data_IF_204310020429
#
_entry.id   IF_204310020429
#
_cell.length_a   1.000
_cell.length_b   1.000
_cell.length_c   1.000
_cell.angle_alpha   90.00
_cell.angle_beta   90.00
_cell.angle_gamma   90.00
#
_symmetry.space_group_name_H-M   'P 1'
#
loop_
_entity.id
_entity.type
_entity.pdbx_description
1 polymer ?
#
# COMPACT_ATOMS: atom_id res chain seq x y z
N UNK A 1 -57.98 14.16 61.30
CA UNK A 1 -56.53 14.42 61.60
C UNK A 1 -56.18 14.25 60.18
N UNK A 2 -56.04 14.77 58.79
CA UNK A 2 -55.90 14.76 57.41
C UNK A 2 -54.84 15.43 57.52
N UNK A 3 -53.44 15.00 56.89
CA UNK A 3 -51.97 15.41 56.45
C UNK A 3 -52.62 15.94 54.97
N UNK A 4 -52.04 16.93 54.34
CA UNK A 4 -51.99 16.85 53.14
C UNK A 4 -50.96 16.07 52.21
N UNK A 5 -51.17 15.98 50.81
CA UNK A 5 -50.05 15.61 49.98
C UNK A 5 -49.79 16.62 49.18
N UNK A 6 -48.02 16.64 49.06
CA UNK A 6 -47.21 17.32 48.72
C UNK A 6 -47.39 17.12 47.48
N UNK A 7 -47.41 17.65 46.62
CA UNK A 7 -47.31 18.09 44.98
C UNK A 7 -45.80 17.73 44.53
N UNK A 8 -44.99 16.89 44.29
CA UNK A 8 -43.98 17.07 43.58
C UNK A 8 -44.37 18.19 42.10
N UNK A 9 -43.52 19.10 42.14
CA UNK A 9 -43.24 19.69 40.60
C UNK A 9 -42.35 19.16 39.66
N UNK A 10 -43.18 19.14 38.68
CA UNK A 10 -42.32 18.53 37.52
C UNK A 10 -41.45 19.55 36.78
N UNK A 11 -39.57 19.61 36.98
CA UNK A 11 -39.02 19.88 36.42
C UNK A 11 -39.34 20.39 35.37
N UNK A 12 -39.54 21.14 34.31
CA UNK A 12 -39.87 21.45 32.89
C UNK A 12 -37.97 21.42 32.42
N UNK A 13 -37.45 20.23 31.50
CA UNK A 13 -36.58 20.19 30.90
C UNK A 13 -36.57 21.71 29.97
N UNK A 14 -35.61 22.73 30.52
CA UNK A 14 -35.01 23.61 29.39
C UNK A 14 -34.48 23.23 28.39
N UNK A 15 -35.07 23.45 27.38
CA UNK A 15 -35.03 23.43 25.70
C UNK A 15 -33.15 23.85 25.57
N UNK A 16 -31.96 23.03 25.38
CA UNK A 16 -30.84 23.26 24.95
C UNK A 16 -30.93 24.26 23.73
N UNK A 17 -30.38 25.39 23.85
CA UNK A 17 -30.18 26.05 22.41
C UNK A 17 -29.96 25.72 21.21
N UNK A 18 -30.96 25.20 20.33
CA UNK A 18 -30.05 24.42 19.20
C UNK A 18 -29.20 25.40 18.77
N UNK A 19 -28.13 24.64 18.38
CA UNK A 19 -26.81 25.36 17.67
C UNK A 19 -27.70 25.80 16.72
N UNK A 20 -27.50 27.19 16.01
CA UNK A 20 -27.58 27.68 14.89
C UNK A 20 -27.19 27.09 13.61
N UNK A 21 -26.18 26.62 14.34
CA UNK A 21 -25.27 25.79 12.62
C UNK A 21 -25.18 24.84 12.54
N UNK A 22 -25.99 24.29 11.81
CA UNK A 22 -25.80 22.89 11.57
C UNK A 22 -25.59 22.55 9.55
N UNK A 23 -25.60 20.87 9.60
CA UNK A 23 -25.56 20.81 7.71
C UNK A 23 -26.42 21.57 7.02
N UNK A 24 -27.69 21.93 7.38
CA UNK A 24 -28.62 22.73 6.45
C UNK A 24 -28.64 23.87 6.54
N UNK A 25 -27.96 24.62 7.47
CA UNK A 25 -27.73 26.27 7.64
C UNK A 25 -26.36 26.15 6.19
N UNK A 26 -25.56 25.39 6.37
CA UNK A 26 -24.24 24.96 5.16
C UNK A 26 -24.81 24.81 3.92
N UNK A 27 -25.76 24.39 3.92
CA UNK A 27 -26.09 23.58 2.41
C UNK A 27 -26.31 24.22 1.35
N UNK A 28 -26.17 25.64 1.31
CA UNK A 28 -26.37 26.82 0.37
C UNK A 28 -25.12 26.75 0.46
N UNK A 29 -23.82 27.05 1.57
CA UNK A 29 -22.55 26.93 0.30
C UNK A 29 -22.25 25.74 -0.44
N UNK A 30 -21.92 26.01 -1.21
CA UNK A 30 -21.49 25.38 -2.82
C UNK A 30 -20.15 25.56 -2.60
N UNK A 31 -19.22 24.50 -1.95
CA UNK A 31 -17.88 24.20 -2.14
C UNK A 31 -17.40 23.91 -3.41
N UNK A 32 -16.53 25.04 -4.16
CA UNK A 32 -16.07 24.59 -5.15
C UNK A 32 -14.81 23.57 -5.56
N UNK A 33 -14.55 22.51 -5.85
CA UNK A 33 -12.93 22.40 -6.04
C UNK A 33 -12.42 23.09 -7.16
N UNK A 34 -11.27 23.47 -5.99
CA UNK A 34 -10.12 23.99 -6.41
C UNK A 34 -9.11 23.24 -7.23
N UNK A 35 -9.37 22.09 -7.19
CA UNK A 35 -7.71 21.21 -7.47
C UNK A 35 -7.09 20.99 -6.36
N UNK A 36 -6.32 19.77 -6.26
CA UNK A 36 -5.45 20.02 -5.24
C UNK A 36 -4.33 21.26 -5.27
N UNK A 37 -4.62 22.08 -4.07
CA UNK A 37 -4.06 23.12 -3.77
C UNK A 37 -2.42 23.33 -3.12
N UNK A 38 -2.23 22.27 -3.22
CA UNK A 38 -0.46 21.74 -2.54
C UNK A 38 -0.31 20.79 -3.83
N UNK A 39 0.92 20.87 -4.19
CA UNK A 39 1.61 20.12 -5.40
C UNK A 39 2.71 19.45 -4.38
N UNK A 40 2.04 18.76 -3.17
CA UNK A 40 2.58 17.52 -2.88
C UNK A 40 2.64 16.11 -3.14
N UNK A 41 1.81 16.16 -4.31
CA UNK A 41 2.22 14.57 -5.15
C UNK A 41 3.11 13.92 -5.74
N UNK A 42 4.08 12.76 -4.47
CA UNK A 42 4.80 12.39 -4.97
C UNK A 42 3.67 11.23 -5.81
N UNK A 43 4.15 10.99 -7.08
CA UNK A 43 3.57 9.42 -7.25
C UNK A 43 4.36 8.04 -6.68
N UNK A 44 3.58 7.80 -6.10
CA UNK A 44 3.25 5.89 -5.78
C UNK A 44 3.32 4.73 -6.07
N UNK A 45 2.83 4.72 -6.96
CA UNK A 45 2.43 4.19 -7.61
C UNK A 45 1.65 4.35 -9.48
N UNK A 46 2.00 3.81 -9.90
CA UNK A 46 0.97 3.76 -11.35
C UNK A 46 0.15 2.47 -11.81
N UNK A 47 -0.34 2.24 -12.11
CA UNK A 47 -1.19 0.91 -13.23
C UNK A 47 -1.73 1.24 -14.68
N UNK A 48 -0.50 0.53 -15.47
CA UNK A 48 -0.72 1.01 -17.24
C UNK A 48 -1.68 -0.24 -17.80
N UNK A 49 -2.82 0.47 -18.13
CA UNK A 49 -3.79 -0.67 -18.55
C UNK A 49 -2.72 -1.95 -19.49
N UNK A 50 -3.45 -3.04 -19.37
CA UNK A 50 -2.98 -4.17 -20.26
C UNK A 50 -3.01 -4.01 -21.59
N UNK A 51 -1.95 -4.04 -22.73
CA UNK A 51 -2.12 -4.39 -24.17
C UNK A 51 -2.06 -2.85 -24.60
N UNK A 52 -2.04 -1.47 -23.67
CA UNK A 52 -2.19 -0.33 -24.20
C UNK A 52 -1.41 0.69 -23.53
N UNK A 53 0.12 1.43 -24.07
CA UNK A 53 0.90 2.15 -23.15
C UNK A 53 0.24 3.88 -23.21
N UNK A 54 -1.09 4.31 -23.67
CA UNK A 54 -1.33 5.44 -23.77
C UNK A 54 -2.61 5.72 -22.60
N UNK A 55 -3.44 4.76 -21.95
CA UNK A 55 -4.18 5.00 -20.79
C UNK A 55 -3.31 3.58 -19.56
N UNK A 56 -3.16 4.85 -18.48
CA UNK A 56 -2.74 4.77 -17.07
C UNK A 56 -3.63 5.41 -16.12
N UNK A 57 -3.14 4.84 -14.72
CA UNK A 57 -3.41 5.70 -13.65
C UNK A 57 -2.19 5.77 -12.62
N UNK A 58 -2.09 6.92 -11.86
CA UNK A 58 -1.00 7.15 -10.83
C UNK A 58 -1.73 7.31 -9.75
N UNK A 59 -1.25 6.73 -8.71
CA UNK A 59 -1.53 7.05 -7.20
C UNK A 59 -0.98 8.28 -6.55
N UNK A 60 -1.11 9.57 -6.09
CA UNK A 60 -0.24 10.13 -5.49
C UNK A 60 -0.75 9.99 -3.75
N UNK A 61 0.79 10.36 -3.35
CA UNK A 61 0.87 10.59 -1.97
C UNK A 61 -0.38 11.73 -1.20
N UNK A 62 -0.38 12.53 -1.99
CA UNK A 62 -0.92 13.40 -1.46
C UNK A 62 -2.37 14.55 -2.51
N UNK A 63 -2.54 13.69 -3.57
CA UNK A 63 -3.43 14.47 -4.36
C UNK A 63 -4.00 13.11 -4.98
N UNK A 64 -4.56 12.45 -4.25
CA UNK A 64 -5.32 10.90 -5.07
C UNK A 64 -4.94 10.29 -6.22
N UNK A 65 -5.94 10.18 -6.83
CA UNK A 65 -5.61 9.64 -8.16
C UNK A 65 -5.81 10.38 -9.82
N UNK A 66 -5.35 9.88 -10.49
CA UNK A 66 -4.87 10.45 -11.56
C UNK A 66 -4.80 9.97 -12.87
N UNK A 67 -5.68 9.91 -13.97
CA UNK A 67 -6.02 9.23 -15.38
C UNK A 67 -5.29 9.81 -16.27
N UNK A 68 -4.98 9.15 -17.60
CA UNK A 68 -4.26 9.32 -18.56
C UNK A 68 -5.05 8.59 -19.37
N UNK A 69 -5.40 9.21 -21.07
CA UNK A 69 -5.58 8.45 -21.73
C UNK A 69 -4.76 8.38 -23.43
N UNK A 70 -3.90 9.60 -23.10
CA UNK A 70 -2.95 9.46 -24.18
C UNK A 70 -1.51 9.67 -23.85
N UNK A 71 -0.81 9.05 -22.92
CA UNK A 71 0.44 8.93 -22.62
C UNK A 71 1.13 9.67 -21.37
N UNK A 72 0.02 10.54 -20.75
CA UNK A 72 0.61 11.86 -19.72
C UNK A 72 0.30 13.06 -20.63
N UNK A 73 -0.14 13.30 -22.00
CA UNK A 73 -0.49 14.23 -22.53
C UNK A 73 -1.16 15.25 -21.76
N UNK A 74 -2.37 14.88 -21.03
CA UNK A 74 -3.43 15.23 -20.68
C UNK A 74 -3.88 14.44 -19.23
N UNK A 75 -3.63 15.48 -17.89
CA UNK A 75 -4.86 14.00 -16.88
C UNK A 75 -5.88 14.91 -16.53
N UNK A 76 -6.65 13.70 -15.85
CA UNK A 76 -8.03 13.82 -15.49
C UNK A 76 -8.30 13.48 -13.78
N UNK A 77 -7.98 14.38 -12.98
CA UNK A 77 -8.26 13.54 -11.50
C UNK A 77 -9.41 12.60 -11.82
N UNK A 78 -9.47 11.51 -10.91
CA UNK A 78 -10.78 10.54 -10.83
C UNK A 78 -11.01 9.88 -9.72
N UNK A 79 -10.51 11.27 -8.14
CA UNK A 79 -10.57 10.50 -7.08
C UNK A 79 -10.60 11.56 -6.25
N UNK A 80 -10.52 12.73 -6.58
CA UNK A 80 -11.01 14.38 -5.67
C UNK A 80 -12.14 14.07 -4.78
N UNK A 81 -13.53 13.33 -4.80
CA UNK A 81 -14.76 12.79 -3.84
C UNK A 81 -14.75 11.91 -3.13
N UNK A 82 -13.50 11.22 -2.70
CA UNK A 82 -13.22 10.11 -1.74
C UNK A 82 -13.12 10.98 -0.45
N UNK A 83 -12.92 9.65 -0.10
CA UNK A 83 -12.88 9.87 1.57
C UNK A 83 -11.35 10.42 2.47
N UNK A 84 -10.25 9.64 1.07
CA UNK A 84 -9.13 10.26 1.51
C UNK A 84 -8.55 10.94 0.22
N UNK A 85 -7.66 11.61 -0.23
CA UNK A 85 -6.76 12.28 -0.67
C UNK A 85 -5.20 11.73 -0.88
N UNK A 86 -4.76 11.00 0.23
CA UNK A 86 -3.92 10.15 0.50
C UNK A 86 -4.06 8.56 -0.16
N UNK A 87 -2.85 8.20 -1.27
CA UNK A 87 -3.16 6.78 -1.61
C UNK A 87 -1.72 6.34 -1.73
N UNK A 88 -1.97 5.18 -1.72
CA UNK A 88 -0.69 4.05 -1.30
C UNK A 88 -0.03 2.81 -2.84
N UNK A 89 -1.39 2.49 -3.21
CA UNK A 89 -1.36 1.97 -4.53
C UNK A 89 -2.57 2.25 -5.41
N UNK A 90 -1.93 1.65 -6.53
CA UNK A 90 -3.48 1.35 -7.61
C UNK A 90 -3.22 0.49 -7.84
N UNK A 91 -4.17 -0.95 -8.87
CA UNK A 91 -4.33 -1.90 -9.46
C UNK A 91 -5.51 -1.80 -10.04
N UNK A 92 -5.12 -2.02 -11.93
CA UNK A 92 -6.23 -2.53 -12.68
C UNK A 92 -6.26 -3.56 -12.72
N UNK A 93 -7.37 -4.41 -13.04
CA UNK A 93 -7.78 -5.90 -13.33
C UNK A 93 -7.61 -5.98 -14.48
N UNK A 94 -6.89 -7.34 -14.37
CA UNK A 94 -6.12 -7.76 -15.99
C UNK A 94 -7.08 -8.29 -16.56
N UNK A 95 -8.20 -8.85 -16.13
CA UNK A 95 -9.25 -9.42 -16.89
C UNK A 95 -10.69 -8.43 -17.11
N UNK A 96 -10.00 -7.28 -16.53
CA UNK A 96 -11.55 -6.08 -17.05
C UNK A 96 -10.79 -4.90 -16.18
N UNK A 97 -10.50 -4.23 -17.59
CA UNK A 97 -9.73 -3.06 -17.40
C UNK A 97 -10.74 -1.72 -16.93
N UNK A 98 -12.08 -1.93 -16.96
CA UNK A 98 -12.73 -0.77 -16.08
C UNK A 98 -12.88 -1.23 -14.70
N UNK A 99 -12.36 -2.34 -13.89
CA UNK A 99 -12.22 -2.66 -12.44
C UNK A 99 -11.17 -2.00 -12.14
N UNK A 100 -10.95 -0.72 -11.35
CA UNK A 100 -9.92 -0.18 -11.16
C UNK A 100 -9.78 -0.66 -8.89
N UNK A 101 -8.46 -1.18 -8.29
CA UNK A 101 -8.28 -0.75 -7.12
C UNK A 101 -7.80 0.20 -6.88
N UNK A 102 -8.09 0.99 -5.43
CA UNK A 102 -6.65 2.30 -5.19
C UNK A 102 -7.25 1.82 -3.58
N UNK A 103 -5.58 1.42 -3.04
CA UNK A 103 -5.39 1.46 -1.65
C UNK A 103 -5.09 2.71 -1.16
N UNK A 104 -5.88 3.20 -0.48
CA UNK A 104 -5.77 4.54 0.44
C UNK A 104 -4.22 4.87 1.66
N UNK A 105 -4.12 5.98 1.96
CA UNK A 105 -2.63 6.10 2.80
C UNK A 105 -1.70 5.95 2.11
N UNK A 106 -0.35 6.83 2.21
CA UNK A 106 0.77 6.46 1.81
C UNK A 106 1.50 5.69 2.22
N UNK A 107 2.32 5.04 1.51
CA UNK A 107 2.76 3.71 2.16
C UNK A 107 4.34 3.34 2.81
N UNK A 108 4.45 5.01 2.79
CA UNK A 108 6.25 5.34 3.59
C UNK A 108 5.84 5.35 5.29
N UNK A 109 6.47 5.31 5.42
CA UNK A 109 6.91 6.18 7.04
C UNK A 109 7.79 7.08 7.21
N UNK A 110 8.00 8.20 6.53
CA UNK A 110 9.18 9.29 6.45
C UNK A 110 7.92 10.37 7.21
N UNK A 111 8.76 11.28 7.76
CA UNK A 111 7.93 12.56 8.21
C UNK A 111 6.36 12.54 8.76
N UNK A 112 5.29 13.38 8.20
CA UNK A 112 4.08 13.29 8.02
C UNK A 112 3.82 12.80 7.31
N UNK A 113 3.39 11.19 6.97
CA UNK A 113 2.91 10.69 6.13
C UNK A 113 1.17 10.49 6.09
N UNK A 114 0.16 10.78 5.04
CA UNK A 114 -1.00 11.60 5.30
C UNK A 114 -1.53 9.76 5.39
N UNK A 115 -2.76 9.50 6.12
CA UNK A 115 -3.49 8.39 6.46
C UNK A 115 -4.24 8.32 5.01
N UNK A 116 -5.28 6.94 4.94
CA UNK A 116 -5.72 6.64 4.18
C UNK A 116 -7.78 6.25 5.31
N UNK A 117 -7.54 5.93 4.41
CA UNK A 117 -9.52 5.33 5.22
C UNK A 117 -9.84 4.17 3.98
N UNK A 118 -9.45 3.07 3.76
CA UNK A 118 -9.06 1.96 3.52
C UNK A 118 -8.91 1.61 2.12
N UNK A 119 -10.19 0.55 1.17
CA UNK A 119 -9.83 0.06 -0.42
C UNK A 119 -10.86 0.48 -0.73
N UNK A 120 -10.72 1.18 -1.48
CA UNK A 120 -11.83 1.40 -3.16
C UNK A 120 -11.76 0.54 -4.25
N UNK A 121 -12.66 0.96 -4.90
CA UNK A 121 -13.02 -0.07 -6.38
C UNK A 121 -14.27 0.63 -6.71
N UNK A 122 -13.60 0.94 -8.20
CA UNK A 122 -14.41 1.54 -9.04
C UNK A 122 -14.84 0.35 -10.46
N UNK A 123 -16.10 0.43 -10.89
CA UNK A 123 -16.29 -0.54 -11.79
C UNK A 123 -16.51 -0.13 -13.39
N UNK A 124 -16.13 0.86 -13.41
CA UNK A 124 -16.74 2.18 -14.45
C UNK A 124 -14.99 3.15 -14.83
N UNK A 125 -14.12 2.54 -15.10
CA UNK A 125 -12.91 2.81 -15.17
C UNK A 125 -12.64 4.22 -14.44
N UNK A 126 -12.80 4.60 -13.28
CA UNK A 126 -12.48 5.57 -12.57
C UNK A 126 -13.88 6.97 -12.46
N UNK A 127 -15.15 6.61 -12.86
CA UNK A 127 -15.43 7.36 -13.07
C UNK A 127 -16.74 7.66 -11.59
N UNK A 128 -16.39 6.45 -11.03
CA UNK A 128 -17.24 6.09 -9.64
C UNK A 128 -16.79 5.00 -8.61
N UNK A 129 -16.59 5.47 -7.22
CA UNK A 129 -15.77 4.83 -6.62
C UNK A 129 -16.43 4.02 -5.51
N UNK A 130 -16.23 3.25 -4.82
CA UNK A 130 -17.20 2.58 -3.80
C UNK A 130 -16.19 1.97 -2.38
N UNK A 131 -16.09 1.98 -1.23
CA UNK A 131 -15.18 2.06 -0.28
C UNK A 131 -15.25 0.63 0.18
N UNK A 132 -14.71 -0.22 0.18
CA UNK A 132 -14.41 -1.76 0.20
C UNK A 132 -14.37 -1.71 1.55
N UNK A 133 -14.05 -0.98 2.48
CA UNK A 133 -13.73 -1.33 3.75
C UNK A 133 -12.18 -1.27 4.14
N UNK A 134 -11.51 -2.09 5.04
CA UNK A 134 -10.51 -1.83 5.64
C UNK A 134 -10.12 -0.64 6.06
N UNK A 135 -10.89 0.17 6.74
CA UNK A 135 -10.58 1.64 6.88
C UNK A 135 -9.95 2.15 8.45
N UNK A 136 -9.85 1.16 8.97
CA UNK A 136 -8.76 1.13 10.01
C UNK A 136 -7.11 0.79 9.80
N UNK A 137 -6.88 0.52 8.33
CA UNK A 137 -5.75 -0.03 7.60
C UNK A 137 -4.59 1.79 7.37
N UNK A 138 -5.35 2.49 7.92
CA UNK A 138 -4.36 3.93 7.56
C UNK A 138 -3.59 3.84 6.34
N UNK A 139 -2.91 3.18 6.12
CA UNK A 139 -2.16 2.63 4.86
C UNK A 139 -1.92 1.25 4.10
N UNK A 140 -2.01 1.36 2.92
CA UNK A 140 -2.34 0.22 2.25
C UNK A 140 -0.92 0.22 1.43
N UNK A 141 -0.11 -0.63 1.41
CA UNK A 141 1.21 -0.96 0.50
C UNK A 141 0.73 -1.40 -0.59
N UNK A 142 -0.32 -2.46 -0.63
CA UNK A 142 0.12 -3.46 -2.30
C UNK A 142 -1.65 -3.95 -2.30
N UNK A 143 -1.67 -3.99 -3.55
CA UNK A 143 -3.52 -4.81 -3.66
C UNK A 143 -2.93 -5.85 -4.91
N UNK A 144 -3.01 -6.63 -5.44
CA UNK A 144 -2.47 -8.03 -5.97
C UNK A 144 -4.15 -8.72 -6.15
N UNK A 145 -4.59 -8.63 -7.98
CA UNK A 145 -5.73 -9.38 -7.82
C UNK A 145 -5.45 -10.98 -8.48
N UNK A 146 -6.30 -11.83 -8.27
CA UNK A 146 -5.52 -13.02 -9.17
C UNK A 146 -5.84 -13.06 -10.72
N UNK A 147 -5.10 -13.54 -11.42
CA UNK A 147 -5.86 -13.44 -12.71
C UNK A 147 -6.56 -14.07 -13.43
N UNK A 148 -6.58 -15.55 -12.26
CA UNK A 148 -7.95 -16.04 -12.59
C UNK A 148 -8.90 -16.21 -11.84
N UNK A 149 -9.16 -14.98 -11.15
CA UNK A 149 -10.69 -14.57 -10.89
C UNK A 149 -10.14 -13.35 -10.06
N UNK A 150 -11.08 -12.37 -10.87
CA UNK A 150 -11.18 -10.81 -10.42
C UNK A 150 -11.54 -10.71 -8.69
N UNK A 151 -13.00 -11.53 -8.41
CA UNK A 151 -13.09 -11.32 -7.23
C UNK A 151 -12.23 -11.75 -5.92
N UNK A 152 -11.25 -12.81 -6.66
CA UNK A 152 -9.88 -13.17 -5.31
C UNK A 152 -9.02 -11.70 -5.90
N UNK A 153 -8.71 -11.17 -4.70
CA UNK A 153 -8.03 -10.03 -4.44
C UNK A 153 -7.52 -9.98 -2.89
N UNK A 154 -5.87 -9.82 -2.97
CA UNK A 154 -4.90 -9.56 -1.90
C UNK A 154 -4.97 -8.11 -1.32
N UNK A 155 -4.91 -8.23 -0.39
CA UNK A 155 -4.12 -6.17 0.64
C UNK A 155 -3.80 -6.47 1.55
N UNK A 156 -2.08 -5.73 1.01
CA UNK A 156 -1.41 -5.40 2.15
C UNK A 156 -1.68 -4.44 2.76
N UNK A 157 -2.04 -4.55 3.84
CA UNK A 157 -2.05 -3.41 4.94
C UNK A 157 -1.04 -3.17 5.96
N UNK A 158 -0.30 -2.03 5.60
CA UNK A 158 0.73 -1.81 6.78
C UNK A 158 0.49 -1.22 8.27
N UNK A 159 -1.34 -0.88 8.16
CA UNK A 159 -1.71 -0.51 9.64
C UNK A 159 -1.32 0.94 10.03
N UNK A 160 -1.84 1.55 11.29
CA UNK A 160 -1.52 2.49 11.45
C UNK A 160 0.04 2.64 11.84
N UNK A 161 0.05 4.17 11.64
CA UNK A 161 1.96 4.21 11.57
C UNK A 161 1.83 5.00 13.46
N UNK A 162 1.02 5.44 13.69
CA UNK A 162 1.29 6.11 15.36
C UNK A 162 0.10 5.53 16.58
N UNK A 163 -0.25 4.64 16.27
CA UNK A 163 -0.86 3.46 17.26
C UNK A 163 -0.83 1.74 16.96
N UNK A 164 -1.07 1.23 18.05
CA UNK A 164 -1.28 -0.11 17.83
C UNK A 164 -2.13 -0.35 17.32
N UNK A 165 -2.72 -1.93 16.65
CA UNK A 165 -3.95 -2.59 16.32
C UNK A 165 -4.12 -2.06 14.77
N UNK A 166 -5.64 -1.77 14.72
CA UNK A 166 -6.19 -1.63 13.33
C UNK A 166 -6.23 -2.75 12.36
N UNK A 167 -6.31 -2.44 11.20
CA UNK A 167 -6.51 -3.07 9.65
C UNK A 167 -5.11 -3.59 9.45
N UNK A 168 -4.12 -4.31 10.41
CA UNK A 168 -2.59 -5.02 9.98
C UNK A 168 -2.77 -6.24 9.64
N UNK A 169 -2.20 -6.59 8.75
CA UNK A 169 -1.71 -7.41 7.46
C UNK A 169 -2.08 -7.35 6.39
N UNK A 170 -1.98 -9.32 6.18
CA UNK A 170 -2.67 -9.82 4.58
C UNK A 170 -4.13 -9.82 4.55
N UNK A 171 -5.15 -9.38 3.92
CA UNK A 171 -5.97 -9.56 3.78
C UNK A 171 -6.02 -10.31 2.35
N UNK A 172 -7.39 -11.19 2.41
CA UNK A 172 -8.05 -11.57 0.98
C UNK A 172 -9.17 -11.71 1.20
N UNK A 173 -10.05 -11.48 -0.06
CA UNK A 173 -11.46 -11.55 -0.56
C UNK A 173 -11.47 -12.47 -1.69
N UNK A 174 -12.42 -13.24 -1.36
CA UNK A 174 -13.14 -14.28 -2.94
C UNK A 174 -14.19 -14.06 -3.40
N UNK A 175 -14.74 -12.87 -3.00
CA UNK A 175 -16.14 -11.89 -3.24
C UNK A 175 -15.90 -10.69 -3.86
N UNK A 176 -15.06 -10.50 -4.66
CA UNK A 176 -14.48 -8.87 -4.87
C UNK A 176 -14.72 -8.05 -3.79
N UNK A 177 -14.59 -8.14 -3.03
CA UNK A 177 -14.38 -6.80 -1.64
C UNK A 177 -15.88 -6.94 -0.56
N UNK A 178 -16.70 -7.74 -0.72
CA UNK A 178 -17.81 -7.14 0.05
C UNK A 178 -17.69 -8.39 1.29
N UNK A 179 -16.51 -8.75 1.44
CA UNK A 179 -16.04 -8.97 2.70
C UNK A 179 -14.38 -9.65 2.22
N UNK A 180 -13.91 -9.57 3.77
CA UNK A 180 -12.22 -9.87 4.35
C UNK A 180 -11.82 -10.50 5.29
N UNK A 181 -10.99 -11.44 4.61
CA UNK A 181 -10.12 -12.42 5.84
C UNK A 181 -9.04 -12.22 5.82
N UNK A 182 -8.43 -11.59 7.15
CA UNK A 182 -6.90 -11.21 7.29
C UNK A 182 -6.38 -13.08 7.55
N UNK A 183 -5.53 -13.08 6.36
CA UNK A 183 -4.64 -14.41 6.14
C UNK A 183 -3.41 -14.29 6.45
N UNK A 184 -3.05 -13.32 7.12
CA UNK A 184 -1.45 -13.04 7.61
C UNK A 184 -1.57 -12.07 8.84
N UNK A 185 -1.63 -12.50 9.87
CA UNK A 185 -1.04 -11.36 10.95
C UNK A 185 -0.31 -11.77 11.92
N UNK A 186 1.01 -10.70 12.25
CA UNK A 186 2.18 -11.40 12.56
C UNK A 186 1.74 -10.51 14.31
N UNK A 187 1.79 -9.29 14.61
CA UNK A 187 1.29 -8.70 15.68
C UNK A 187 0.73 -7.33 15.34
N UNK A 188 0.39 -6.48 16.40
CA UNK A 188 -0.48 -5.42 16.45
C UNK A 188 0.22 -4.33 16.15
N UNK A 189 1.64 -4.31 16.34
CA UNK A 189 2.71 -3.18 15.32
C UNK A 189 3.14 -3.73 14.19
N UNK A 190 3.14 -4.53 13.56
CA UNK A 190 3.18 -5.42 12.30
C UNK A 190 2.43 -5.66 11.26
N UNK A 191 2.47 -4.85 9.93
CA UNK A 191 1.73 -5.06 9.46
C UNK A 191 2.10 -5.93 7.97
N UNK A 192 1.90 -5.57 7.25
CA UNK A 192 2.62 -6.21 5.43
C UNK A 192 2.13 -5.17 4.41
N UNK A 193 3.37 -4.87 4.31
CA UNK A 193 3.88 -3.94 3.18
C UNK A 193 4.02 -4.06 1.75
N UNK A 194 4.04 -5.60 1.14
CA UNK A 194 3.85 -6.08 -0.02
C UNK A 194 3.19 -7.59 -0.24
N UNK A 195 2.53 -7.97 -1.32
CA UNK A 195 2.35 -9.31 -1.34
C UNK A 195 2.16 -9.04 -3.09
N UNK A 196 2.91 -10.46 -3.12
CA UNK A 196 3.06 -11.18 -4.97
C UNK A 196 2.36 -12.45 -5.07
N UNK A 197 1.99 -12.45 -6.34
CA UNK A 197 1.58 -13.87 -6.74
C UNK A 197 2.84 -14.57 -7.79
N UNK A 198 2.75 -15.77 -7.84
CA UNK A 198 3.93 -16.53 -8.90
C UNK A 198 2.31 -16.17 -10.23
N UNK A 199 3.44 -16.14 -11.56
CA UNK A 199 2.53 -15.86 -12.35
C UNK A 199 2.50 -16.99 -13.21
N UNK A 200 3.19 -18.24 -12.55
CA UNK A 200 2.57 -19.38 -13.25
C UNK A 200 1.75 -20.23 -12.12
N UNK A 201 1.18 -19.92 -11.20
CA UNK A 201 0.92 -20.50 -10.10
C UNK A 201 0.48 -19.28 -9.21
N UNK A 202 -0.42 -18.66 -9.05
CA UNK A 202 -1.13 -17.71 -8.02
C UNK A 202 -1.81 -18.22 -6.74
N UNK A 203 -1.74 -19.77 -6.42
CA UNK A 203 -1.64 -19.97 -5.00
C UNK A 203 -0.06 -20.11 -4.30
N UNK A 204 0.93 -19.88 -4.88
CA UNK A 204 2.04 -19.60 -4.63
C UNK A 204 2.21 -17.74 -4.38
N UNK A 205 2.13 -17.49 -2.56
CA UNK A 205 1.51 -16.24 -2.26
C UNK A 205 3.06 -15.74 -1.53
N UNK A 206 3.80 -14.64 -2.04
CA UNK A 206 4.71 -14.28 -0.87
C UNK A 206 4.71 -12.76 -0.73
N UNK A 207 4.59 -12.39 0.61
CA UNK A 207 4.23 -11.30 1.20
C UNK A 207 5.28 -10.55 2.42
N UNK A 208 6.15 -9.56 2.84
CA UNK A 208 6.74 -8.90 3.45
C UNK A 208 6.23 -8.37 4.50
N UNK A 209 5.89 -8.83 5.62
CA UNK A 209 6.07 -8.11 7.18
C UNK A 209 7.11 -7.39 7.38
N UNK A 210 6.02 -6.00 7.81
CA UNK A 210 7.25 -5.15 8.42
C UNK A 210 6.64 -4.05 9.79
N UNK A 211 7.53 -4.21 11.02
CA UNK A 211 7.38 -3.66 11.91
C UNK A 211 7.60 -2.60 12.15
N UNK A 212 6.82 -1.36 12.17
CA UNK A 212 6.97 -0.21 12.10
C UNK A 212 5.76 0.60 13.42
N UNK A 213 6.53 1.84 14.07
CA UNK A 213 5.93 2.52 14.66
C UNK A 213 6.42 3.60 14.80
N UNK A 214 5.73 5.27 14.90
CA UNK A 214 6.01 6.36 15.25
C UNK A 214 5.60 6.62 16.38
N UNK A 215 6.07 7.41 17.39
CA UNK A 215 6.14 8.18 18.31
C UNK A 215 6.58 9.63 18.67
N UNK A 216 6.37 10.57 19.51
CA UNK A 216 6.97 11.83 18.95
C UNK A 216 8.18 12.16 19.00
N UNK A 217 8.78 11.35 19.68
CA UNK A 217 10.43 11.36 20.05
C UNK A 217 11.55 10.38 18.77
N UNK A 218 10.49 8.94 18.73
CA UNK A 218 11.54 8.54 17.50
C UNK A 218 10.60 7.04 16.57
N UNK A 219 11.46 6.88 16.13
CA UNK A 219 10.84 5.87 15.24
C UNK A 219 11.37 4.48 14.97
N UNK A 220 10.07 3.42 15.33
CA UNK A 220 10.40 2.09 14.87
C UNK A 220 10.48 1.37 13.60
N UNK A 221 11.02 1.43 13.07
CA UNK A 221 11.86 1.27 11.63
C UNK A 221 12.17 0.24 10.97
N UNK A 222 11.89 -0.98 11.73
CA UNK A 222 12.07 -2.79 11.57
C UNK A 222 12.23 -2.99 12.88
N UNK A 223 12.56 -4.30 12.97
CA UNK A 223 12.38 -5.48 14.37
C UNK A 223 12.36 -6.64 13.87
N UNK A 224 12.42 -7.57 14.74
CA UNK A 224 12.18 -8.97 14.19
C UNK A 224 11.52 -9.89 13.96
N UNK A 225 9.90 -8.68 13.93
CA UNK A 225 9.08 -9.44 13.47
C UNK A 225 8.98 -8.42 11.86
N UNK A 226 9.70 -8.26 11.04
CA UNK A 226 10.29 -8.23 9.80
C UNK A 226 10.56 -9.07 9.36
N UNK A 227 9.87 -9.90 7.84
CA UNK A 227 10.31 -11.23 7.09
C UNK A 227 9.91 -11.34 6.13
N UNK A 228 10.30 -11.78 4.98
CA UNK A 228 9.67 -12.46 4.03
C UNK A 228 8.62 -13.65 4.71
N UNK A 229 7.56 -13.83 4.29
CA UNK A 229 6.56 -14.87 4.29
C UNK A 229 6.25 -15.32 2.97
N UNK A 230 6.06 -16.64 3.13
CA UNK A 230 5.56 -17.62 1.56
C UNK A 230 4.27 -18.67 1.88
N UNK A 231 3.81 -18.57 1.29
CA UNK A 231 2.51 -19.25 1.18
C UNK A 231 2.48 -20.33 -0.43
N UNK A 232 2.19 -21.51 -0.49
CA UNK A 232 2.17 -22.52 -1.28
C UNK A 232 0.45 -22.87 -1.49
N UNK A 233 -0.31 -22.56 -0.87
CA UNK A 233 -1.91 -22.43 -0.78
C UNK A 233 -2.86 -21.47 -1.35
N UNK A 234 -2.48 -20.63 -1.35
CA UNK A 234 -3.22 -19.23 -1.50
C UNK A 234 -3.66 -18.74 -0.84
N UNK A 235 -2.24 -18.81 0.36
CA UNK A 235 -2.58 -17.85 1.88
C UNK A 235 -3.22 -18.44 3.01
N UNK A 236 -3.84 -20.23 3.06
CA UNK A 236 -3.91 -20.52 3.93
C UNK A 236 -3.10 -20.94 5.30
N UNK A 237 -2.05 -21.09 4.78
CA UNK A 237 -0.45 -21.32 5.85
C UNK A 237 0.36 -20.22 5.37
N UNK A 238 1.45 -20.01 6.18
CA UNK A 238 2.41 -19.28 5.85
C UNK A 238 3.35 -19.65 6.56
N UNK A 239 4.86 -19.58 5.59
CA UNK A 239 6.20 -19.64 6.56
C UNK A 239 7.30 -18.89 6.31
N UNK A 240 7.97 -18.48 6.96
CA UNK A 240 9.51 -17.49 6.61
C UNK A 240 10.37 -18.22 6.06
N UNK A 241 10.63 -17.69 4.74
CA UNK A 241 11.75 -17.89 3.71
C UNK A 241 13.18 -16.79 4.52
N UNK A 242 13.98 -17.06 4.96
CA UNK A 242 14.95 -16.61 6.11
C UNK A 242 16.39 -16.88 5.39
N UNK A 243 16.09 -18.40 4.88
CA UNK A 243 17.30 -18.90 4.57
C UNK A 243 18.64 -18.27 3.83
N UNK A 244 19.81 -18.24 4.21
CA UNK A 244 20.89 -17.08 3.08
C UNK A 244 20.69 -15.42 3.64
N UNK A 245 19.46 -14.87 4.65
CA UNK A 245 19.08 -13.43 4.76
C UNK A 245 20.51 -13.41 6.29
N UNK A 246 20.31 -12.38 6.46
CA UNK A 246 20.77 -11.33 7.68
C UNK A 246 19.83 -12.33 8.90
N UNK A 247 20.65 -12.56 10.20
CA UNK A 247 20.02 -13.04 11.50
C UNK A 247 20.05 -11.72 12.35
N UNK A 248 19.39 -10.57 11.71
CA UNK A 248 19.21 -9.04 12.62
C UNK A 248 17.71 -8.63 12.61
N UNK A 249 17.60 -7.60 13.02
CA UNK A 249 16.32 -7.05 12.83
C UNK A 249 16.49 -6.62 11.92
N UNK A 250 15.54 -6.46 10.73
CA UNK A 250 15.07 -6.01 9.36
C UNK A 250 14.09 -4.81 9.88
N UNK A 251 14.40 -3.55 8.93
CA UNK A 251 13.39 -2.53 8.07
C UNK A 251 12.40 -2.82 7.31
N UNK A 252 12.19 -2.03 6.41
CA UNK A 252 11.08 -2.49 5.31
C UNK A 252 12.20 -3.01 4.20
N UNK A 253 11.40 -4.04 3.41
CA UNK A 253 11.97 -5.39 2.56
C UNK A 253 11.08 -5.06 1.75
N UNK A 254 11.94 -4.71 0.16
CA UNK A 254 11.33 -4.94 -1.29
C UNK A 254 11.43 -6.08 -1.73
N UNK A 255 10.14 -6.67 -2.39
CA UNK A 255 10.59 -8.01 -3.33
C UNK A 255 10.15 -7.51 -4.98
N UNK A 256 10.90 -8.30 -6.07
CA UNK A 256 9.80 -8.72 -6.92
C UNK A 256 10.02 -10.31 -7.45
N UNK A 257 9.58 -10.44 -8.41
CA UNK A 257 9.76 -11.74 -9.38
C UNK A 257 9.78 -11.51 -10.59
N UNK A 258 10.50 -12.58 -11.19
CA UNK A 258 11.32 -12.23 -12.68
C UNK A 258 10.36 -12.32 -13.00
N UNK A 259 9.67 -11.77 -14.12
CA UNK A 259 8.93 -12.62 -15.16
C UNK A 259 9.02 -12.99 -16.10
N UNK A 260 10.74 -12.81 -16.68
CA UNK A 260 11.11 -13.87 -17.23
C UNK A 260 11.45 -15.31 -17.18
N UNK A 261 11.83 -15.43 -15.75
CA UNK A 261 11.92 -16.64 -14.95
C UNK A 261 11.28 -16.63 -13.38
N UNK A 262 10.44 -17.01 -13.31
CA UNK A 262 9.56 -16.97 -11.83
C UNK A 262 10.08 -17.69 -10.56
N UNK A 263 11.07 -18.55 -11.01
CA UNK A 263 12.28 -19.39 -10.08
C UNK A 263 12.63 -18.43 -9.32
N UNK A 264 13.13 -16.92 -10.16
CA UNK A 264 14.24 -15.88 -9.96
C UNK A 264 13.53 -14.34 -8.98
N UNK A 265 13.78 -14.61 -7.58
CA UNK A 265 13.43 -13.74 -7.11
C UNK A 265 14.50 -12.43 -6.56
N UNK A 266 14.42 -11.09 -6.62
CA UNK A 266 15.01 -10.04 -5.98
C UNK A 266 14.17 -9.48 -4.44
N UNK A 267 15.36 -9.49 -4.01
CA UNK A 267 14.77 -8.72 -2.54
C UNK A 267 15.74 -7.57 -2.55
N UNK A 268 15.57 -6.15 -1.70
CA UNK A 268 16.53 -5.40 -1.49
C UNK A 268 15.68 -5.40 0.41
N UNK A 269 16.86 -5.25 0.91
CA UNK A 269 16.89 -5.43 2.58
C UNK A 269 17.42 -3.86 3.50
N UNK A 270 16.34 -3.65 4.00
CA UNK A 270 16.89 -2.36 4.98
C UNK A 270 17.20 -3.54 6.38
N UNK A 271 18.79 -3.16 6.98
CA UNK A 271 18.97 -4.31 7.99
C UNK A 271 19.88 -3.25 9.25
N UNK A 272 19.50 -4.08 10.50
CA UNK A 272 20.61 -3.47 11.26
C UNK A 272 21.86 -4.39 10.95
N UNK A 273 23.23 -2.96 12.03
CA UNK A 273 24.24 -4.09 11.92
C UNK A 273 25.14 -3.99 10.44
N UNK A 274 24.99 -3.34 9.95
CA UNK A 274 25.39 -2.43 8.34
C UNK A 274 24.92 -4.14 7.55
N UNK A 275 24.24 -5.07 8.02
CA UNK A 275 23.82 -6.24 7.29
C UNK A 275 22.50 -5.86 5.84
N UNK A 276 22.27 -4.85 5.87
CA UNK A 276 21.54 -4.03 4.55
C UNK A 276 21.83 -4.40 3.25
N UNK A 277 21.25 -4.98 1.97
CA UNK A 277 21.55 -4.84 1.00
C UNK A 277 21.12 -6.08 -0.11
N UNK A 278 21.21 -5.93 -1.59
CA UNK A 278 20.36 -6.50 -2.75
C UNK A 278 20.43 -8.05 -2.54
N UNK A 279 19.84 -9.27 -2.57
CA UNK A 279 19.74 -10.69 -2.57
C UNK A 279 18.85 -11.16 -3.98
N UNK A 280 19.74 -12.03 -4.23
CA UNK A 280 18.78 -12.92 -5.23
C UNK A 280 18.51 -14.53 -4.70
N UNK A 281 17.10 -15.05 -5.05
CA UNK A 281 16.99 -16.57 -4.54
C UNK A 281 17.05 -17.04 -5.88
N UNK A 282 16.81 -18.27 -6.40
CA UNK A 282 16.97 -19.05 -7.66
C UNK A 282 16.16 -20.01 -7.36
N UNK A 283 15.42 -20.31 -6.40
CA UNK A 283 15.05 -21.60 -5.89
C UNK A 283 13.12 -21.24 -5.15
N UNK A 284 12.83 -19.69 -6.10
CA UNK A 284 11.61 -19.67 -5.47
C UNK A 284 11.35 -19.53 -4.02
N UNK A 285 12.50 -17.91 -3.46
CA UNK A 285 12.53 -17.56 -1.94
C UNK A 285 12.84 -19.06 -1.16
N UNK A 286 13.43 -19.72 -1.63
CA UNK A 286 13.79 -21.12 -0.26
C UNK A 286 14.90 -21.01 0.14
N UNK A 287 15.71 -20.25 -0.34
CA UNK A 287 17.37 -19.40 -0.25
C UNK A 287 17.93 -18.47 -0.87
N UNK A 288 18.80 -17.61 -0.25
CA UNK A 288 18.88 -16.06 -0.85
C UNK A 288 20.36 -15.76 -0.90
N UNK A 289 21.30 -15.49 -1.49
CA UNK A 289 22.28 -15.02 -1.87
C UNK A 289 22.44 -13.52 -2.08
N UNK A 290 23.47 -12.80 -1.27
CA UNK A 290 23.65 -11.35 -0.92
C UNK A 290 24.31 -11.23 -2.39
N UNK A 291 24.02 -10.26 -3.05
CA UNK A 291 24.45 -10.03 -4.71
C UNK A 291 25.28 -8.77 -4.19
N UNK A 292 24.89 -7.46 -3.23
CA UNK A 292 25.84 -6.42 -3.22
C UNK A 292 25.13 -5.62 -1.87
N UNK A 293 25.45 -4.68 -1.81
CA UNK A 293 25.67 -4.01 -0.26
C UNK A 293 24.46 -2.59 -0.85
N UNK A 294 23.61 -2.76 -1.95
CA UNK A 294 23.09 -1.34 -2.24
C UNK A 294 21.67 -2.28 -1.55
N UNK A 295 21.52 -0.83 -1.22
CA UNK A 295 19.90 -0.97 -0.75
C UNK A 295 19.65 0.82 -0.58
N UNK A 296 18.06 0.91 -0.19
CA UNK A 296 17.83 2.48 -0.40
C UNK A 296 17.34 2.60 1.19
N UNK A 297 17.02 3.75 1.21
CA UNK A 297 16.21 3.92 2.63
C UNK A 297 14.70 3.58 3.09
N UNK A 298 14.99 2.52 4.21
CA UNK A 298 13.46 1.41 3.95
C UNK A 298 12.53 2.18 4.81
N UNK A 299 12.82 3.70 5.27
CA UNK A 299 11.48 5.26 5.91
C UNK A 299 11.14 5.35 4.45
N UNK A 300 11.24 5.36 3.55
CA UNK A 300 10.68 5.62 1.75
C UNK A 300 10.26 4.49 2.01
N UNK A 301 10.13 3.85 0.64
CA UNK A 301 10.27 2.99 -0.26
C UNK A 301 11.28 1.54 -0.21
N UNK A 302 12.05 1.42 -0.64
CA UNK A 302 12.68 0.47 -0.87
C UNK A 302 11.89 -0.58 -2.23
N UNK A 303 11.66 -0.67 -2.89
CA UNK A 303 10.78 -0.87 -3.63
C UNK A 303 11.49 -1.58 -4.91
N UNK A 304 11.13 -2.53 -5.86
CA UNK A 304 11.98 -3.58 -6.42
C UNK A 304 10.98 -3.92 -7.84
N UNK A 305 11.31 -3.38 -9.06
CA UNK A 305 10.80 -3.75 -10.37
C UNK A 305 11.84 -4.45 -11.38
N UNK A 306 10.93 -5.87 -11.39
CA UNK A 306 12.39 -6.24 -12.51
C UNK A 306 11.46 -6.27 -13.99
N UNK A 307 12.70 -6.51 -14.61
CA UNK A 307 12.49 -6.07 -16.21
C UNK A 307 11.72 -7.19 -16.51
N UNK A 308 10.91 -6.89 -17.31
CA UNK A 308 9.74 -8.20 -17.84
C UNK A 308 10.66 -8.97 -19.09
N UNK A 309 11.68 -8.26 -20.36
CA UNK A 309 12.06 -8.72 -20.92
C UNK A 309 13.71 -9.36 -20.42
N UNK A 310 14.26 -9.06 -19.48
CA UNK A 310 15.93 -9.56 -19.32
C UNK A 310 15.96 -10.10 -17.74
N UNK A 311 16.28 -10.93 -17.47
CA UNK A 311 16.25 -11.76 -15.98
C UNK A 311 17.48 -10.70 -15.19
N UNK A 312 18.47 -9.98 -15.52
CA UNK A 312 19.24 -9.65 -14.88
C UNK A 312 19.44 -8.25 -14.56
N UNK A 313 18.12 -7.48 -15.17
CA UNK A 313 17.59 -6.49 -14.89
C UNK A 313 16.86 -5.69 -14.12
N UNK A 314 16.76 -5.39 -12.98
CA UNK A 314 15.84 -4.97 -11.97
C UNK A 314 16.56 -3.17 -11.40
N UNK A 315 15.26 -2.61 -11.42
CA UNK A 315 15.44 -1.39 -11.03
C UNK A 315 14.88 -1.57 -9.66
N UNK A 316 15.72 -0.43 -8.78
CA UNK A 316 15.38 -0.28 -7.50
C UNK A 316 14.97 0.85 -7.01
N UNK A 317 13.87 1.40 -6.50
CA UNK A 317 13.27 2.39 -6.08
C UNK A 317 13.25 3.12 -4.58
N UNK A 318 13.88 4.41 -4.32
CA UNK A 318 13.78 5.28 -3.29
C UNK A 318 13.63 6.45 -3.22
N UNK A 319 14.84 7.39 -2.64
CA UNK A 319 14.83 8.89 -3.11
C UNK A 319 15.13 8.78 -4.40
N UNK A 320 16.01 7.90 -4.77
CA UNK A 320 16.24 7.81 -6.33
C UNK A 320 16.06 6.78 -6.74
N UNK A 321 15.93 6.49 -8.32
CA UNK A 321 15.97 5.68 -9.12
C UNK A 321 17.59 4.72 -9.60
N UNK A 322 17.47 3.41 -9.22
CA UNK A 322 18.69 2.64 -9.56
C UNK A 322 18.66 1.36 -10.47
N UNK A 323 19.42 1.57 -11.00
CA UNK A 323 19.11 -0.04 -11.97
C UNK A 323 20.44 -1.10 -11.65
N UNK A 324 20.18 -2.70 -12.02
CA UNK A 324 21.17 -3.43 -12.46
C UNK A 324 21.21 -3.58 -13.53
N UNK A 325 21.94 -4.35 -14.32
CA UNK A 325 22.06 -5.07 -15.39
C UNK A 325 22.40 -6.43 -15.75
N UNK A 326 23.38 -6.46 -13.90
CA UNK A 326 23.83 -7.93 -13.64
C UNK A 326 23.50 -8.72 -12.38
N UNK A 327 22.31 -8.81 -12.62
CA UNK A 327 21.79 -9.93 -11.07
C UNK A 327 21.75 -8.90 -9.76
N UNK A 328 21.94 -7.63 -9.63
CA UNK A 328 22.31 -7.04 -8.48
C UNK A 328 23.91 -6.88 -8.07
N UNK A 329 24.71 -7.45 -8.54
CA UNK A 329 26.28 -6.82 -8.11
C UNK A 329 26.91 -5.91 -8.39
N UNK A 330 26.20 -5.20 -9.26
CA UNK A 330 26.14 -3.57 -9.00
C UNK A 330 25.30 -3.01 -9.47
N UNK A 331 25.22 -1.23 -9.27
CA UNK A 331 24.21 -0.68 -9.54
C UNK A 331 24.45 0.70 -9.83
N UNK A 332 23.75 1.35 -11.28
CA UNK A 332 23.90 2.73 -12.01
C UNK A 332 23.04 3.38 -11.54
N UNK A 333 23.06 4.36 -11.34
CA UNK A 333 21.95 5.78 -10.74
C UNK A 333 21.58 6.32 -12.30
N UNK A 334 20.31 5.60 -12.14
CA UNK A 334 19.38 6.49 -13.42
C UNK A 334 19.36 8.16 -13.48
N UNK A 335 20.14 8.46 -14.45
CA UNK A 335 20.26 10.27 -14.11
C UNK A 335 18.55 10.97 -15.04
N UNK A 336 18.40 11.82 -14.25
CA UNK A 336 17.01 12.19 -14.53
C UNK A 336 17.62 13.43 -14.76
N UNK A 337 17.17 14.33 -16.13
CA UNK A 337 17.70 15.88 -15.57
C UNK A 337 17.43 16.63 -14.55
N UNK A 338 16.09 16.14 -13.84
CA UNK A 338 15.34 17.08 -13.24
C UNK A 338 15.77 15.77 -11.45
N UNK A 339 16.07 16.43 -10.70
CA UNK A 339 17.14 15.40 -9.30
C UNK A 339 16.08 14.59 -8.85
N UNK A 340 14.70 14.98 -8.71
CA UNK A 340 14.07 14.08 -7.35
C UNK A 340 13.38 12.94 -8.58
N UNK A 341 12.76 11.78 -8.08
CA UNK A 341 11.69 10.57 -8.41
C UNK A 341 10.79 10.66 -7.69
N UNK A 342 11.07 11.09 -6.71
CA UNK A 342 9.71 11.05 -5.32
C UNK A 342 8.63 11.95 -5.84
#
# INVERSE_FOLDING_TARGET
MILPAIGLSAETQGDEPETRLNADTLAGLQLRSIGPAINSGRVVDFAVTPGTRHRYFIATASGGVWKTENAGTTWTPVFDREGSYSTGCVTIDPNNHNVIWVGTGENNSQRSVSFGDGVYKSLDGGQTWTNMGLEESEHIGRIVIDPRDSNVVYVAAMGPLWRSGGDRGLYKTTDGGANWERILHVSDDTGVAEVWLDPRDPDLVYATSYQRRRHVWTLVNGGPESAFHKSTDGGKSWRKIDKGLPDVDRGRMGLCISPVNPDVLYAVLDAARDESGFFRSTDRGESWVKRSDHHTSGDYWNELTCDPHDLDTVYSVGVWLWKTEDGGESFDKVNFKYKHVD
#
